data_IF_860929658976
#
_entry.id   IF_860929658976
#
_cell.length_a   1.000
_cell.length_b   1.000
_cell.length_c   1.000
_cell.angle_alpha   90.00
_cell.angle_beta   90.00
_cell.angle_gamma   90.00
#
_symmetry.space_group_name_H-M   'P 1'
#
loop_
_entity.id
_entity.type
_entity.pdbx_description
1 polymer ?
#
# COMPACT_ATOMS: atom_id res chain seq x y z
N UNK A 1 9.60 -6.16 4.38
CA UNK A 1 8.93 -6.68 3.46
C UNK A 1 7.39 -6.93 4.04
N UNK A 2 6.37 -6.36 3.91
CA UNK A 2 5.57 -6.26 4.76
C UNK A 2 4.45 -5.70 4.40
N UNK A 3 3.93 -6.55 3.11
CA UNK A 3 2.59 -6.07 2.58
C UNK A 3 1.92 -7.23 2.54
N UNK A 4 0.59 -7.81 3.28
CA UNK A 4 -0.08 -9.13 3.08
C UNK A 4 -1.25 -8.56 1.67
N UNK A 5 -0.89 -9.21 0.79
CA UNK A 5 -1.36 -8.88 -0.56
C UNK A 5 -2.76 -10.70 -0.48
N UNK A 6 -3.82 -10.28 -1.18
CA UNK A 6 -4.68 -11.62 -1.68
C UNK A 6 -3.74 -12.95 -2.18
N UNK A 7 -2.96 -12.64 -2.51
CA UNK A 7 -2.43 -13.51 -3.04
C UNK A 7 -1.59 -14.48 -1.18
N UNK A 8 -1.40 -14.00 -0.15
CA UNK A 8 -0.55 -14.07 1.10
C UNK A 8 -2.07 -15.12 1.28
N UNK A 9 -3.12 -14.57 1.71
CA UNK A 9 -4.57 -15.23 1.74
C UNK A 9 -4.83 -16.81 0.94
N UNK A 10 -4.26 -16.32 -0.88
CA UNK A 10 -4.93 -17.81 -1.31
C UNK A 10 -3.59 -18.78 -1.20
N UNK A 11 -2.51 -18.39 -0.54
CA UNK A 11 -1.45 -19.47 -0.29
C UNK A 11 -1.67 -19.95 0.91
N UNK A 12 -2.47 -19.11 2.22
CA UNK A 12 -2.65 -19.73 3.20
C UNK A 12 -3.86 -20.77 3.08
N UNK A 13 -4.77 -20.68 2.19
CA UNK A 13 -5.97 -21.38 1.94
C UNK A 13 -5.73 -22.61 1.63
N UNK A 14 -4.69 -22.59 0.24
CA UNK A 14 -4.31 -23.90 -0.13
C UNK A 14 -2.76 -24.69 0.54
N UNK A 15 -3.24 -24.18 1.22
CA UNK A 15 -1.67 -24.63 2.47
C UNK A 15 -2.61 -25.65 3.35
N UNK A 16 -3.66 -25.90 3.61
CA UNK A 16 -4.61 -26.38 4.42
C UNK A 16 -5.75 -27.25 3.68
N UNK A 17 -5.07 -28.44 3.27
CA UNK A 17 -5.23 -29.65 2.36
C UNK A 17 -6.54 -30.18 2.74
N UNK A 18 -7.67 -30.16 4.01
CA UNK A 18 -8.66 -30.89 4.47
C UNK A 18 -9.56 -29.74 4.48
N UNK A 19 -9.28 -28.41 4.29
CA UNK A 19 -9.61 -27.59 4.42
C UNK A 19 -11.20 -26.97 3.54
N UNK A 20 -12.42 -26.75 3.94
CA UNK A 20 -13.22 -25.92 2.68
C UNK A 20 -12.73 -25.62 1.55
N UNK A 21 -12.06 -24.79 1.34
CA UNK A 21 -11.06 -23.90 0.66
C UNK A 21 -10.72 -25.01 -0.52
N UNK A 22 -9.66 -25.74 0.12
CA UNK A 22 -9.10 -26.93 -0.64
C UNK A 22 -10.53 -27.94 -0.93
N UNK A 23 -11.24 -28.61 -0.65
CA UNK A 23 -12.11 -29.07 -1.01
C UNK A 23 -12.95 -28.21 -2.37
N UNK A 24 -13.42 -27.06 -2.24
CA UNK A 24 -14.00 -26.34 -3.46
C UNK A 24 -13.19 -25.97 -4.41
N UNK A 25 -11.89 -26.01 -4.38
CA UNK A 25 -11.00 -25.87 -5.18
C UNK A 25 -10.59 -27.17 -6.01
N UNK A 26 -10.48 -28.00 -5.85
CA UNK A 26 -10.88 -29.62 -6.16
C UNK A 26 -12.01 -29.77 -6.84
N UNK A 27 -12.94 -29.44 -6.18
CA UNK A 27 -14.32 -29.55 -7.01
C UNK A 27 -14.50 -29.09 -8.44
N UNK A 28 -14.20 -27.47 -8.10
CA UNK A 28 -13.75 -26.18 -9.48
C UNK A 28 -12.76 -27.27 -10.36
N UNK A 29 -11.88 -28.22 -9.70
CA UNK A 29 -10.89 -29.04 -11.15
C UNK A 29 -9.35 -28.09 -11.04
N UNK A 30 -9.46 -27.27 -10.20
CA UNK A 30 -8.13 -26.50 -9.99
C UNK A 30 -7.19 -27.29 -8.62
N UNK A 31 -6.51 -28.17 -9.22
CA UNK A 31 -5.47 -28.95 -8.28
C UNK A 31 -4.64 -27.85 -7.19
N UNK A 32 -4.79 -28.26 -6.12
CA UNK A 32 -3.72 -27.10 -5.25
C UNK A 32 -2.55 -26.70 -5.46
N UNK A 33 -2.18 -27.84 -5.95
CA UNK A 33 -0.42 -27.68 -6.63
C UNK A 33 -0.30 -26.76 -7.58
N UNK A 34 -1.47 -26.62 -8.58
CA UNK A 34 -1.60 -25.95 -9.90
C UNK A 34 -1.78 -24.24 -9.30
N UNK A 35 -2.47 -24.38 -8.49
CA UNK A 35 -2.52 -22.99 -8.14
C UNK A 35 -1.51 -22.09 -7.38
N UNK A 36 -1.28 -22.97 -6.20
CA UNK A 36 -0.04 -22.11 -6.00
C UNK A 36 1.11 -21.87 -6.59
N UNK A 37 1.28 -22.84 -7.82
CA UNK A 37 2.77 -22.56 -8.34
C UNK A 37 2.28 -20.82 -9.23
N UNK A 38 0.84 -21.34 -9.35
CA UNK A 38 0.52 -20.11 -10.11
C UNK A 38 0.55 -19.14 -9.78
N UNK A 39 0.16 -18.70 -8.20
CA UNK A 39 0.44 -17.63 -7.66
C UNK A 39 1.88 -17.26 -7.40
N UNK A 40 2.62 -18.47 -6.96
CA UNK A 40 4.32 -18.19 -6.49
C UNK A 40 5.22 -17.68 -8.57
N UNK A 41 4.24 -18.12 -9.35
CA UNK A 41 4.54 -17.23 -10.52
C UNK A 41 4.20 -15.60 -10.65
N UNK A 42 3.36 -15.77 -10.27
CA UNK A 42 2.36 -13.98 -10.28
C UNK A 42 3.19 -13.37 -9.60
N UNK A 43 3.53 -13.79 -8.18
CA UNK A 43 4.20 -12.70 -7.00
C UNK A 43 5.95 -12.24 -7.83
N UNK A 44 6.89 -13.65 -7.99
CA UNK A 44 7.88 -13.83 -8.40
C UNK A 44 7.88 -12.85 -9.93
N UNK A 45 6.94 -12.77 -10.74
CA UNK A 45 7.03 -11.87 -11.61
C UNK A 45 6.61 -10.45 -11.67
N UNK A 46 5.85 -10.33 -10.41
CA UNK A 46 5.27 -9.35 -9.99
C UNK A 46 5.44 -8.30 -8.70
N UNK A 47 6.63 -8.14 -8.46
CA UNK A 47 7.21 -7.61 -7.85
C UNK A 47 6.95 -5.69 -8.09
N UNK A 48 5.12 -5.23 -7.51
CA UNK A 48 5.23 -3.99 -7.82
C UNK A 48 5.67 -3.24 -6.28
N UNK A 49 6.98 -3.01 -6.09
CA UNK A 49 6.97 -2.57 -5.02
C UNK A 49 6.30 -0.98 -4.74
N UNK A 50 5.59 -1.29 -3.65
CA UNK A 50 4.77 -0.14 -3.04
C UNK A 50 3.42 0.07 -3.72
N UNK A 51 2.61 -0.45 -2.49
CA UNK A 51 1.20 0.08 -2.54
C UNK A 51 1.56 0.52 -0.79
N UNK A 52 1.83 2.15 -0.49
CA UNK A 52 1.83 2.66 0.29
C UNK A 52 3.09 3.86 0.58
N UNK A 53 2.48 4.84 0.50
CA UNK A 53 3.01 6.05 -0.07
C UNK A 53 4.32 6.60 -0.66
N UNK A 54 3.51 6.71 -1.81
CA UNK A 54 3.31 8.20 -2.83
C UNK A 54 2.86 9.17 -3.34
N UNK A 55 1.45 8.94 -2.12
CA UNK A 55 0.30 10.37 -1.91
C UNK A 55 0.93 11.37 -1.52
N UNK A 56 1.94 11.54 -1.11
CA UNK A 56 2.37 13.06 0.02
C UNK A 56 3.39 13.33 -0.05
N UNK A 57 4.38 13.27 -1.36
CA UNK A 57 5.16 13.92 -2.13
C UNK A 57 4.91 14.59 -3.03
N UNK A 58 3.72 14.31 -3.87
CA UNK A 58 3.15 15.15 -4.84
C UNK A 58 2.99 16.95 -4.18
N UNK A 59 1.99 16.77 -3.02
CA UNK A 59 1.77 18.17 -2.17
C UNK A 59 2.93 19.14 -2.14
N UNK A 60 3.62 18.27 -1.90
CA UNK A 60 4.81 18.86 -1.02
C UNK A 60 5.84 19.42 -2.34
N UNK A 61 5.98 18.79 -2.94
CA UNK A 61 6.91 19.64 -4.25
C UNK A 61 5.99 20.55 -4.50
N UNK A 62 4.57 20.55 -4.97
CA UNK A 62 3.79 21.58 -5.49
C UNK A 62 4.31 22.43 -5.18
N UNK A 63 4.20 22.68 -3.63
CA UNK A 63 4.27 24.02 -2.54
C UNK A 63 5.61 24.76 -2.57
N UNK A 64 6.87 23.62 -2.32
CA UNK A 64 8.11 23.93 -2.52
C UNK A 64 8.50 25.05 -3.77
N UNK A 65 7.59 24.75 -5.00
CA UNK A 65 7.88 25.19 -6.11
C UNK A 65 6.94 27.09 -6.48
N UNK A 66 5.92 26.69 -6.05
CA UNK A 66 4.63 27.75 -6.12
C UNK A 66 4.65 29.23 -5.17
N UNK A 67 5.55 28.30 -3.43
CA UNK A 67 5.31 29.10 -2.62
C UNK A 67 6.03 30.11 -2.57
N UNK A 68 7.03 30.39 -3.89
CA UNK A 68 8.00 31.22 -4.09
C UNK A 68 7.13 32.62 -4.92
N UNK A 69 6.76 31.94 -5.68
CA UNK A 69 5.81 32.73 -6.43
C UNK A 69 4.81 33.53 -6.37
N UNK A 70 3.99 33.04 -5.03
CA UNK A 70 2.99 33.47 -4.32
C UNK A 70 3.06 34.22 -3.66
N UNK A 71 3.98 34.54 -3.17
CA UNK A 71 4.83 35.90 -1.91
C UNK A 71 6.07 36.82 -2.36
N UNK A 72 5.33 37.63 -3.02
CA UNK A 72 5.91 38.23 -3.66
C UNK A 72 5.89 39.79 -2.58
N UNK A 73 4.61 39.87 -2.21
CA UNK A 73 4.24 41.21 -1.49
C UNK A 73 3.59 41.11 0.01
N UNK A 74 4.13 40.76 1.02
CA UNK A 74 3.68 41.23 1.84
C UNK A 74 5.12 40.77 3.05
N UNK A 75 5.70 41.80 3.21
CA UNK A 75 6.58 41.72 4.40
C UNK A 75 6.24 40.97 5.67
N UNK A 76 6.73 39.63 5.83
CA UNK A 76 6.97 39.48 6.91
C UNK A 76 7.55 39.85 8.10
N UNK A 77 6.70 39.74 9.12
CA UNK A 77 7.29 39.15 10.47
C UNK A 77 7.04 37.65 11.05
N UNK A 78 7.90 36.78 10.71
CA UNK A 78 7.75 35.70 11.40
C UNK A 78 7.43 35.37 12.95
N UNK A 79 6.52 34.65 14.04
CA UNK A 79 6.51 35.20 15.19
C UNK A 79 4.98 35.49 15.35
N UNK A 80 3.96 35.18 16.42
CA UNK A 80 4.06 33.79 17.76
C UNK A 80 2.65 32.80 17.46
N UNK A 81 3.07 31.72 17.46
CA UNK A 81 2.30 31.01 18.13
C UNK A 81 1.71 30.85 19.49
N UNK A 82 0.30 32.19 19.84
CA UNK A 82 -0.09 31.85 21.14
C UNK A 82 -0.91 30.50 21.27
N UNK A 83 -0.22 29.94 22.00
CA UNK A 83 -0.78 28.83 23.01
C UNK A 83 -1.83 29.57 23.46
N UNK A 84 -3.35 29.66 23.00
CA UNK A 84 -4.29 30.15 23.88
C UNK A 84 -4.63 28.16 24.33
N UNK A 85 -4.08 28.10 25.73
CA UNK A 85 -4.93 27.21 26.28
C UNK A 85 -4.36 26.49 27.50
N UNK A 86 -4.65 26.64 28.73
CA UNK A 86 -4.90 26.44 30.49
C UNK A 86 -3.74 27.02 31.17
N UNK A 87 -4.35 27.85 32.15
CA UNK A 87 -4.78 27.59 33.83
C UNK A 87 -6.16 28.56 33.85
#
# INVERSE_FOLDING_TARGET
HSSIGTEHILLGLTREEEGVAAKVLTNLGAGLNKVRSAVEFIVGHGERPGTGETGLKITTKIYSNILPTIRKDSHTPLTTFETSDSV
#
